data_IF_978404629526
#
_entry.id   IF_978404629526
#
_cell.length_a   1.000
_cell.length_b   1.000
_cell.length_c   1.000
_cell.angle_alpha   90.00
_cell.angle_beta   90.00
_cell.angle_gamma   90.00
#
_symmetry.space_group_name_H-M   'P 1'
#
loop_
_entity.id
_entity.type
_entity.pdbx_description
1 polymer ?
#
# COMPACT_ATOMS: atom_id res chain seq x y z
N UNK A 1 8.74 0.51 3.92
CA UNK A 1 7.48 0.10 3.22
C UNK A 1 6.19 0.60 4.17
N UNK A 2 5.33 1.71 3.87
CA UNK A 2 4.38 1.74 4.70
C UNK A 2 3.19 1.05 5.30
N UNK A 3 3.19 -0.11 4.86
CA UNK A 3 2.54 -1.32 5.46
C UNK A 3 2.76 -1.72 7.26
N UNK A 4 4.03 -1.57 7.76
CA UNK A 4 4.66 -1.98 8.30
C UNK A 4 4.92 -0.62 9.86
N UNK A 5 4.33 0.56 9.38
CA UNK A 5 4.83 1.62 9.71
C UNK A 5 3.22 1.72 10.76
N UNK A 6 2.66 1.24 10.52
CA UNK A 6 0.81 0.87 11.40
C UNK A 6 1.13 0.10 12.60
N UNK A 7 1.48 -0.97 12.22
CA UNK A 7 1.82 -1.94 13.39
C UNK A 7 3.09 -1.61 14.37
N UNK A 8 4.21 -0.92 13.47
CA UNK A 8 5.05 -0.44 14.82
C UNK A 8 4.51 0.18 15.08
N UNK A 9 3.56 1.75 15.01
CA UNK A 9 3.00 3.13 15.90
C UNK A 9 2.09 2.44 16.67
N UNK A 10 1.42 1.31 16.56
CA UNK A 10 0.45 1.03 17.58
C UNK A 10 0.65 -0.14 18.52
N UNK A 11 1.59 -1.05 18.06
CA UNK A 11 2.32 -2.43 19.35
C UNK A 11 3.80 -1.52 19.47
N UNK A 12 4.51 -0.72 19.20
CA UNK A 12 5.69 0.06 20.03
C UNK A 12 5.64 0.87 20.70
N UNK A 13 4.40 2.25 20.08
CA UNK A 13 4.28 3.51 20.44
C UNK A 13 2.78 3.64 20.94
N UNK A 14 2.12 2.41 21.14
CA UNK A 14 0.82 2.20 22.04
C UNK A 14 -0.18 3.70 21.45
N UNK A 15 0.20 3.81 20.26
CA UNK A 15 -0.85 4.62 19.42
C UNK A 15 -2.49 4.06 19.25
N UNK A 16 -3.14 5.53 19.07
CA UNK A 16 -4.56 4.55 18.81
C UNK A 16 -4.49 4.12 17.57
N UNK A 17 -5.28 2.92 16.93
CA UNK A 17 -5.14 2.63 15.61
C UNK A 17 -5.65 3.89 14.52
N UNK A 18 -6.28 4.26 14.89
CA UNK A 18 -7.14 5.26 13.55
C UNK A 18 -6.11 6.32 13.70
N UNK A 19 -5.56 7.29 14.78
CA UNK A 19 -4.35 8.07 14.36
C UNK A 19 -2.89 7.47 13.82
N UNK A 20 -2.90 6.22 14.08
CA UNK A 20 -1.80 5.85 13.89
C UNK A 20 -1.67 5.31 12.47
N UNK A 21 -3.03 5.07 11.52
CA UNK A 21 -3.34 5.50 10.00
C UNK A 21 -2.75 6.59 9.82
N UNK A 22 -3.66 7.52 10.05
CA UNK A 22 -3.83 8.61 9.61
C UNK A 22 -2.38 9.41 9.42
N UNK A 23 -1.17 9.49 10.50
CA UNK A 23 0.28 9.53 10.72
C UNK A 23 0.50 8.89 9.35
N UNK A 24 0.42 7.79 9.25
CA UNK A 24 1.29 6.85 7.77
C UNK A 24 0.81 7.22 6.61
N UNK A 25 -0.46 7.73 6.80
CA UNK A 25 -0.79 7.98 4.72
C UNK A 25 -0.32 9.69 5.20
N UNK A 26 -0.13 10.32 5.78
CA UNK A 26 1.00 11.76 5.43
C UNK A 26 1.95 11.07 5.09
N UNK A 27 3.04 10.26 5.49
CA UNK A 27 4.18 9.69 5.38
C UNK A 27 4.27 8.61 3.95
N UNK A 28 3.35 8.34 3.88
CA UNK A 28 2.99 7.62 2.51
C UNK A 28 3.19 8.38 1.60
N UNK A 29 2.26 9.22 1.41
CA UNK A 29 2.29 10.35 0.53
C UNK A 29 3.20 11.15 0.24
N UNK A 30 3.91 11.98 1.49
CA UNK A 30 5.32 12.22 1.63
C UNK A 30 6.44 11.63 0.65
N UNK A 31 6.41 10.23 0.73
CA UNK A 31 7.30 9.24 0.20
C UNK A 31 7.12 9.33 -0.93
N UNK A 32 5.67 9.07 -1.35
CA UNK A 32 5.30 9.23 -2.60
C UNK A 32 5.42 10.23 -3.73
N UNK A 33 5.20 11.03 -3.13
CA UNK A 33 5.53 12.72 -3.61
C UNK A 33 7.19 12.92 -4.04
N UNK A 34 7.83 12.57 -3.37
CA UNK A 34 9.43 12.51 -3.12
C UNK A 34 9.83 12.14 -4.38
N UNK A 35 9.54 10.31 -4.20
CA UNK A 35 9.62 9.40 -5.36
C UNK A 35 9.24 10.07 -6.57
N UNK A 36 8.21 10.17 -7.15
CA UNK A 36 7.57 11.14 -8.11
C UNK A 36 8.59 12.14 -8.28
N UNK A 37 8.90 12.68 -7.73
CA UNK A 37 9.34 14.39 -7.76
C UNK A 37 11.09 13.55 -8.15
N UNK A 38 11.53 13.00 -7.72
CA UNK A 38 12.91 12.06 -7.95
C UNK A 38 12.35 11.44 -9.56
N UNK A 39 12.24 10.69 -10.25
CA UNK A 39 11.52 10.02 -11.26
C UNK A 39 11.32 10.81 -12.16
N UNK A 40 10.59 12.00 -12.00
CA UNK A 40 10.89 13.17 -13.20
C UNK A 40 11.83 13.78 -13.79
N UNK A 41 12.49 13.34 -12.78
CA UNK A 41 14.74 14.01 -13.26
C UNK A 41 15.51 12.53 -13.63
N UNK A 42 14.97 11.33 -14.00
CA UNK A 42 15.86 10.05 -14.21
C UNK A 42 14.78 9.34 -15.28
N UNK A 43 13.65 9.34 -15.57
CA UNK A 43 12.75 8.57 -16.04
C UNK A 43 12.46 9.19 -17.07
N UNK A 44 12.24 8.95 -18.55
CA UNK A 44 10.82 9.53 -19.11
C UNK A 44 9.68 8.61 -18.82
N UNK A 45 8.61 9.06 -18.23
CA UNK A 45 7.07 8.66 -18.12
C UNK A 45 6.35 8.96 -19.28
N UNK A 46 5.51 7.46 -19.64
CA UNK A 46 4.81 7.50 -20.59
C UNK A 46 3.72 8.33 -19.61
N UNK A 47 3.40 9.35 -20.06
CA UNK A 47 1.79 10.22 -19.40
C UNK A 47 0.75 9.45 -19.83
N UNK A 48 0.39 9.10 -20.91
CA UNK A 48 -0.52 8.41 -21.06
C UNK A 48 -0.86 7.12 -20.02
N UNK A 49 -0.14 5.88 -20.32
CA UNK A 49 0.27 4.73 -19.46
C UNK A 49 -0.14 4.87 -17.37
N UNK A 50 1.20 6.59 -17.43
CA UNK A 50 0.40 6.66 -15.92
C UNK A 50 -1.04 7.34 -15.46
N UNK A 51 -1.48 8.15 -16.82
CA UNK A 51 -2.74 8.45 -16.19
C UNK A 51 -3.86 7.23 -16.40
N UNK A 52 -3.68 5.86 -17.10
CA UNK A 52 -4.50 5.19 -17.11
C UNK A 52 -4.68 4.48 -16.04
N UNK A 53 -3.20 4.55 -15.54
CA UNK A 53 -2.83 3.31 -14.51
C UNK A 53 -3.02 4.33 -13.10
N UNK A 54 -3.40 5.84 -13.08
CA UNK A 54 -3.64 6.63 -12.52
C UNK A 54 -5.28 6.12 -11.80
N UNK A 55 -5.42 6.39 -12.77
CA UNK A 55 -7.19 6.42 -13.36
C UNK A 55 -7.98 4.98 -12.66
N UNK A 56 -7.34 3.77 -13.10
CA UNK A 56 -7.46 2.70 -12.45
C UNK A 56 -7.39 2.51 -11.16
N UNK A 57 -6.09 2.59 -10.38
CA UNK A 57 -5.74 3.00 -9.10
C UNK A 57 -6.94 3.47 -8.30
N UNK A 58 -7.38 4.52 -8.45
CA UNK A 58 -8.60 6.10 -7.97
C UNK A 58 -10.13 4.69 -7.89
N UNK A 59 -10.12 4.38 -9.04
CA UNK A 59 -11.35 3.80 -9.15
C UNK A 59 -11.46 2.79 -8.43
N UNK A 60 -10.66 1.56 -8.12
CA UNK A 60 -10.55 0.55 -7.22
C UNK A 60 -10.04 0.91 -5.77
N UNK A 61 -9.85 2.06 -5.37
CA UNK A 61 -9.58 2.30 -4.32
C UNK A 61 -10.81 3.12 -3.78
N UNK A 62 -11.74 3.91 -4.71
CA UNK A 62 -13.09 4.17 -4.15
C UNK A 62 -13.98 2.97 -4.18
N UNK A 63 -14.04 1.94 -5.20
CA UNK A 63 -14.65 0.58 -4.80
C UNK A 63 -14.35 0.35 -3.64
N UNK A 64 -12.94 -0.05 -2.92
CA UNK A 64 -12.66 -0.45 -2.27
C UNK A 64 -13.23 -0.16 -0.73
N UNK A 65 -12.91 1.50 -1.17
CA UNK A 65 -13.52 2.27 0.49
C UNK A 65 -14.65 1.99 0.77
N UNK A 66 -15.51 1.77 -0.41
CA UNK A 66 -17.19 1.86 -0.17
C UNK A 66 -17.31 0.23 0.55
N UNK A 67 -16.57 -0.66 -0.09
CA UNK A 67 -16.80 -2.10 0.39
C UNK A 67 -16.40 -1.97 1.91
N UNK A 68 -15.62 -1.54 2.61
CA UNK A 68 -14.76 -1.62 3.73
C UNK A 68 -15.96 -1.50 4.72
N UNK A 69 -16.63 -0.59 4.95
CA UNK A 69 -17.97 -0.11 5.73
C UNK A 69 -18.47 -1.79 6.61
N UNK A 70 -18.38 -2.42 5.64
CA UNK A 70 -19.09 -4.33 5.61
C UNK A 70 -18.00 -4.94 6.63
N UNK A 71 -16.89 -4.81 6.64
CA UNK A 71 -15.99 -5.51 7.47
C UNK A 71 -15.19 -4.99 8.65
N UNK A 72 -15.52 -6.42 9.54
CA UNK A 72 -14.78 -5.61 10.90
C UNK A 72 -13.17 -5.28 10.50
N UNK A 73 -12.48 -4.75 11.99
CA UNK A 73 -11.11 -4.06 11.59
C UNK A 73 -10.17 -5.54 11.26
N UNK A 74 -10.68 -6.39 12.15
CA UNK A 74 -10.04 -8.18 12.26
C UNK A 74 -10.09 -8.72 11.24
N UNK A 75 -11.14 -8.66 10.17
CA UNK A 75 -11.15 -9.25 9.06
C UNK A 75 -10.61 -8.48 7.85
N UNK A 76 -9.83 -7.52 8.06
CA UNK A 76 -9.34 -6.79 7.20
C UNK A 76 -8.19 -7.27 7.64
N UNK A 77 -7.50 -7.27 8.99
CA UNK A 77 -6.45 -7.70 9.11
C UNK A 77 -5.97 -9.34 8.59
N UNK A 78 -7.23 -9.89 9.19
CA UNK A 78 -6.86 -11.26 8.33
C UNK A 78 -6.54 -11.44 7.10
N UNK A 79 -7.43 -10.94 5.90
CA UNK A 79 -7.52 -11.12 4.45
C UNK A 79 -6.24 -10.57 4.28
N UNK A 80 -5.61 -9.30 4.67
CA UNK A 80 -4.41 -8.26 4.57
C UNK A 80 -2.61 -9.03 4.81
N UNK A 81 -3.31 -10.20 6.12
CA UNK A 81 -2.50 -11.36 6.09
C UNK A 81 -1.74 -12.37 5.47
N UNK A 82 -2.99 -13.05 4.38
CA UNK A 82 -3.38 -13.75 3.98
C UNK A 82 -2.68 -12.91 2.50
N UNK A 83 -2.88 -11.90 2.29
CA UNK A 83 -2.65 -11.47 1.08
C UNK A 83 -0.80 -11.27 0.98
N UNK A 84 -0.56 -11.22 2.14
CA UNK A 84 1.42 -10.94 2.19
C UNK A 84 1.81 -12.14 1.97
N UNK A 85 0.97 -13.44 2.61
CA UNK A 85 1.90 -14.58 2.54
C UNK A 85 1.68 -15.03 1.06
N UNK A 86 0.43 -14.76 0.15
CA UNK A 86 0.72 -15.09 -0.75
C UNK A 86 1.43 -14.49 -1.64
N UNK A 87 1.47 -13.03 -1.56
CA UNK A 87 2.72 -12.89 -2.45
C UNK A 87 3.99 -12.94 -2.15
N UNK A 88 4.61 -13.27 -0.71
CA UNK A 88 5.82 -13.78 -0.49
C UNK A 88 6.01 -15.48 -0.74
N UNK A 89 5.07 -16.23 -1.02
CA UNK A 89 4.94 -17.60 -1.66
C UNK A 89 4.99 -16.90 -3.07
N UNK A 90 4.55 -16.22 -4.09
CA UNK A 90 4.84 -16.14 -5.45
C UNK A 90 5.70 -15.44 -5.76
N UNK A 91 6.38 -14.77 -5.19
CA UNK A 91 7.76 -14.02 -5.11
C UNK A 91 8.88 -14.71 -5.04
N UNK A 92 9.01 -15.26 -3.73
CA UNK A 92 9.67 -17.13 -3.50
C UNK A 92 10.04 -17.59 -4.03
N UNK A 93 8.96 -18.47 -4.60
CA UNK A 93 8.94 -19.56 -5.79
C UNK A 93 9.40 -19.01 -6.98
N UNK A 94 8.81 -17.99 -7.50
CA UNK A 94 9.46 -17.46 -8.65
C UNK A 94 11.32 -17.31 -8.91
N UNK A 95 11.30 -16.72 -7.56
CA UNK A 95 12.77 -16.62 -7.24
C UNK A 95 13.83 -17.86 -6.87
N UNK A 96 13.28 -18.86 -6.76
CA UNK A 96 14.10 -20.04 -7.21
C UNK A 96 13.55 -21.02 -7.93
N UNK A 97 12.96 -20.39 -9.08
CA UNK A 97 12.53 -21.02 -9.91
C UNK A 97 13.19 -19.93 -11.41
N UNK A 98 13.87 -18.69 -11.33
CA UNK A 98 14.80 -18.58 -12.29
C UNK A 98 16.63 -18.22 -11.41
N UNK A 99 16.54 -18.90 -10.84
CA UNK A 99 17.82 -20.07 -10.71
C UNK A 99 18.06 -21.38 -11.31
#
# INVERSE_FOLDING_TARGET
>A
GGFLIVPALVLLAGIDTKKAVGASLGIIALNSAAGLAGQLRYATLDWTLTLEFLLAALAGMGLGARMMGSFSPAGLRKVFAWSLIAVAVVIGGSSLLQR
#
